data_IF_934075824200
#
_entry.id   IF_934075824200
#
_cell.length_a   1.000
_cell.length_b   1.000
_cell.length_c   1.000
_cell.angle_alpha   90.00
_cell.angle_beta   90.00
_cell.angle_gamma   90.00
#
_symmetry.space_group_name_H-M   'P 1'
#
loop_
_entity.id
_entity.type
_entity.pdbx_description
1 polymer ?
#
# COMPACT_ATOMS: atom_id res chain seq x y z
N UNK A 1 8.05 8.10 -16.00
CA UNK A 1 9.08 7.77 -16.38
C UNK A 1 9.06 6.26 -15.53
N UNK A 2 10.04 4.90 -15.46
CA UNK A 2 9.95 3.96 -14.94
C UNK A 2 10.87 3.56 -13.93
N UNK A 3 10.54 3.27 -13.16
CA UNK A 3 11.73 2.71 -11.49
C UNK A 3 11.38 1.16 -11.78
N UNK A 4 12.32 0.71 -11.10
CA UNK A 4 12.43 -0.93 -10.17
C UNK A 4 13.10 -0.56 -9.12
N UNK A 5 12.60 -1.12 -8.16
CA UNK A 5 12.71 -0.97 -6.54
C UNK A 5 12.79 -2.48 -5.76
N UNK A 6 13.55 -2.57 -5.30
CA UNK A 6 13.82 -3.50 -4.50
C UNK A 6 13.74 -3.02 -3.08
N UNK A 7 12.80 -3.54 -2.75
CA UNK A 7 12.61 -3.42 -0.94
C UNK A 7 13.00 -3.98 -0.08
N UNK A 8 13.05 -3.38 0.97
CA UNK A 8 12.22 -1.91 1.71
C UNK A 8 12.37 -0.70 0.66
N UNK A 9 11.37 0.16 0.76
CA UNK A 9 11.14 1.61 0.50
C UNK A 9 12.63 2.23 1.19
N UNK A 10 13.18 3.30 1.21
CA UNK A 10 13.87 4.51 2.01
C UNK A 10 13.39 5.46 0.87
N UNK A 11 14.08 6.53 2.09
CA UNK A 11 13.38 8.01 2.25
C UNK A 11 13.89 8.28 0.70
N UNK A 12 15.52 7.94 0.60
CA UNK A 12 16.01 7.82 -0.52
C UNK A 12 15.23 8.04 -1.78
N UNK A 13 14.90 6.15 -1.73
CA UNK A 13 14.01 5.73 -2.64
C UNK A 13 12.63 6.76 -3.60
N UNK A 14 12.09 6.74 -2.45
CA UNK A 14 10.96 7.59 -2.30
C UNK A 14 11.37 8.97 -2.92
N UNK A 15 11.94 9.77 -2.65
CA UNK A 15 12.75 11.03 -3.00
C UNK A 15 12.71 11.00 -4.73
N UNK A 16 13.27 9.78 -5.34
CA UNK A 16 13.24 9.53 -6.87
C UNK A 16 12.11 9.89 -7.57
N UNK A 17 10.54 9.68 -6.87
CA UNK A 17 9.44 9.17 -7.56
C UNK A 17 8.79 10.18 -7.72
N UNK A 18 7.73 10.50 -8.72
CA UNK A 18 6.81 11.31 -8.90
C UNK A 18 5.79 11.25 -9.31
N UNK A 19 4.84 11.96 -9.22
CA UNK A 19 3.05 11.61 -9.28
C UNK A 19 3.08 11.18 -11.04
N UNK A 20 2.66 9.74 -11.31
CA UNK A 20 2.42 9.60 -12.41
C UNK A 20 3.54 8.16 -13.40
N UNK A 21 4.35 8.13 -12.19
CA UNK A 21 5.79 7.45 -12.24
C UNK A 21 4.89 5.67 -12.29
N UNK A 22 6.04 5.09 -13.13
CA UNK A 22 5.23 3.79 -13.18
C UNK A 22 6.45 2.81 -12.48
N UNK A 23 6.52 2.39 -11.49
CA UNK A 23 6.80 1.82 -10.60
C UNK A 23 7.05 -0.01 -10.68
N UNK A 24 7.87 -0.67 -10.55
CA UNK A 24 7.82 -2.07 -10.05
C UNK A 24 8.35 -2.44 -9.12
N UNK A 25 7.49 -2.85 -8.12
CA UNK A 25 8.39 -3.31 -6.89
C UNK A 25 8.55 -4.90 -6.35
N UNK A 26 9.53 -5.30 -6.16
CA UNK A 26 10.04 -6.95 -5.79
C UNK A 26 10.45 -6.94 -4.27
N UNK A 27 10.34 -7.98 -4.00
CA UNK A 27 10.18 -8.01 -2.41
C UNK A 27 9.43 -8.02 -1.46
N UNK A 28 9.11 -7.61 0.03
CA UNK A 28 8.17 -8.01 1.05
C UNK A 28 7.38 -6.95 1.30
N UNK A 29 6.20 -7.34 1.08
CA UNK A 29 5.39 -5.96 1.51
C UNK A 29 4.15 -6.97 2.75
N UNK A 30 3.03 -5.95 3.09
CA UNK A 30 2.04 -6.33 3.72
C UNK A 30 0.63 -6.07 3.77
N UNK A 31 -0.23 -7.14 3.63
CA UNK A 31 -1.52 -6.34 3.43
C UNK A 31 -2.52 -5.78 4.72
N UNK A 32 -3.43 -4.80 4.67
CA UNK A 32 -3.98 -4.81 5.32
C UNK A 32 -5.59 -3.56 4.94
N UNK A 33 -6.88 -4.14 5.43
CA UNK A 33 -7.60 -3.26 5.34
C UNK A 33 -8.44 -3.18 6.70
N UNK A 34 -9.34 -1.88 6.52
CA UNK A 34 -10.51 -1.76 7.09
C UNK A 34 -10.40 -2.29 8.96
N UNK A 35 -10.07 -3.67 8.91
CA UNK A 35 -10.20 -4.45 10.25
C UNK A 35 -8.92 -4.53 10.77
N UNK A 36 -8.07 -4.64 10.16
CA UNK A 36 -6.46 -4.91 10.38
C UNK A 36 -6.13 -3.40 10.86
N UNK A 37 -6.50 -2.39 10.05
CA UNK A 37 -5.81 -1.00 10.48
C UNK A 37 -6.39 -0.37 11.57
N UNK A 38 -8.21 -0.78 11.67
CA UNK A 38 -8.45 -0.78 13.46
C UNK A 38 -7.81 -1.35 14.24
N UNK A 39 -7.22 -2.91 14.17
CA UNK A 39 -6.81 -3.51 15.54
C UNK A 39 -5.17 -2.63 15.66
N UNK A 40 -4.67 -2.06 14.49
CA UNK A 40 -3.15 -1.57 14.11
C UNK A 40 -3.28 -0.25 15.23
N UNK A 41 -4.35 0.42 15.14
CA UNK A 41 -4.43 1.58 15.70
C UNK A 41 -5.18 1.80 17.32
N UNK A 42 -5.67 0.55 17.39
CA UNK A 42 -6.31 0.25 18.76
C UNK A 42 -5.30 -0.31 19.78
N UNK A 43 -4.09 -0.89 18.81
CA UNK A 43 -3.15 -2.00 19.61
C UNK A 43 -1.67 -0.57 19.81
N UNK A 44 -2.02 -0.07 18.82
CA UNK A 44 -1.47 1.48 19.23
C UNK A 44 -1.42 2.19 20.66
N UNK A 45 -2.96 2.94 20.67
CA UNK A 45 -3.25 3.68 21.62
C UNK A 45 -3.37 2.83 23.22
N UNK A 46 -3.07 1.31 23.09
CA UNK A 46 -3.07 0.26 24.22
C UNK A 46 -1.77 0.30 24.44
N UNK A 47 -1.27 0.81 24.15
CA UNK A 47 0.96 0.61 24.26
C UNK A 47 1.21 -0.71 24.27
N UNK A 48 0.25 -1.56 22.45
CA UNK A 48 0.52 -3.06 23.07
C UNK A 48 1.72 -2.81 21.82
N UNK A 49 2.60 -4.19 21.70
CA UNK A 49 3.16 -4.24 20.51
C UNK A 49 2.40 -4.44 19.31
N UNK A 50 2.79 -4.04 18.09
CA UNK A 50 2.35 -4.14 17.00
C UNK A 50 2.92 -5.31 16.19
N UNK A 51 2.33 -6.45 15.66
CA UNK A 51 2.40 -7.63 14.99
C UNK A 51 3.64 -7.65 13.78
N UNK A 52 3.72 -6.39 13.24
CA UNK A 52 4.41 -6.19 12.27
C UNK A 52 5.47 -4.63 12.31
N UNK A 53 6.33 -4.35 11.80
CA UNK A 53 6.93 -3.09 11.84
C UNK A 53 7.05 -2.40 10.50
N UNK A 54 6.43 -1.03 11.05
CA UNK A 54 6.23 -0.27 10.12
C UNK A 54 7.25 0.32 9.23
N UNK A 55 8.16 0.33 9.89
CA UNK A 55 9.36 1.12 9.15
C UNK A 55 9.98 0.62 7.90
N UNK A 56 10.22 2.05 6.86
CA UNK A 56 10.27 1.41 5.71
C UNK A 56 9.65 0.44 5.25
N UNK A 57 8.27 -0.11 5.30
CA UNK A 57 7.19 -0.98 4.87
C UNK A 57 6.14 -0.21 4.00
N UNK A 58 6.12 -1.05 3.17
CA UNK A 58 4.65 -0.70 2.16
C UNK A 58 3.61 -1.78 2.78
N UNK A 59 2.41 -0.77 2.86
CA UNK A 59 0.93 -1.82 3.10
C UNK A 59 0.30 -1.79 1.94
N UNK A 60 -0.53 -2.59 1.28
CA UNK A 60 -1.55 -3.32 0.33
C UNK A 60 -2.85 -3.31 1.00
N UNK A 61 -3.89 -2.62 0.57
CA UNK A 61 -5.18 -2.56 1.20
C UNK A 61 -5.74 -3.60 0.16
N UNK A 62 -5.30 -4.82 0.57
CA UNK A 62 -6.02 -6.03 -0.02
C UNK A 62 -6.69 -7.01 0.80
N UNK A 63 -7.78 -7.16 0.70
CA UNK A 63 -8.21 -8.61 1.11
C UNK A 63 -8.39 -9.49 0.29
N UNK A 64 -7.61 -10.41 0.25
CA UNK A 64 -7.81 -11.33 -1.40
C UNK A 64 -8.67 -12.55 -1.07
N UNK A 65 -9.35 -12.71 -1.87
CA UNK A 65 -10.34 -13.82 -1.80
C UNK A 65 -9.72 -15.38 -2.00
N UNK A 66 -10.25 -16.43 -1.41
CA UNK A 66 -9.58 -17.38 -0.78
C UNK A 66 -8.60 -17.76 -2.05
N UNK A 67 -7.53 -18.61 -1.95
CA UNK A 67 -6.86 -19.24 -2.99
C UNK A 67 -7.59 -20.44 -3.23
N UNK A 68 -7.41 -20.66 -4.23
CA UNK A 68 -8.56 -21.90 -4.99
C UNK A 68 -6.79 -23.17 -4.82
N UNK A 69 -7.13 -24.19 -5.49
CA UNK A 69 -5.69 -24.89 -5.29
C UNK A 69 -4.90 -24.88 -6.01
N UNK A 70 -3.60 -25.39 -5.69
CA UNK A 70 -3.00 -24.97 -6.50
C UNK A 70 -2.71 -23.04 -6.79
N UNK A 71 -3.83 -22.39 -5.67
CA UNK A 71 -2.84 -20.77 -6.30
C UNK A 71 -2.07 -20.72 -4.66
N UNK A 72 -0.98 -19.55 -5.03
CA UNK A 72 -0.24 -18.93 -3.69
C UNK A 72 -1.33 -17.93 -2.71
N UNK A 73 -2.20 -17.04 -3.66
CA UNK A 73 -3.25 -16.09 -3.32
C UNK A 73 -4.61 -16.30 -4.67
N UNK A 74 -5.69 -15.63 -3.63
CA UNK A 74 -6.63 -15.30 -4.52
C UNK A 74 -6.44 -14.45 -5.23
N UNK A 75 -7.71 -13.65 -5.90
CA UNK A 75 -8.00 -12.51 -6.84
C UNK A 75 -6.99 -11.42 -5.08
N UNK A 76 -5.74 -10.38 -5.93
CA UNK A 76 -5.28 -9.98 -5.39
C UNK A 76 -5.71 -8.00 -5.76
N UNK A 77 -6.63 -7.76 -5.85
CA UNK A 77 -6.96 -6.19 -6.83
C UNK A 77 -7.17 -5.07 -5.12
N UNK A 78 -6.94 -4.09 -5.25
CA UNK A 78 -6.46 -3.22 -3.64
C UNK A 78 -8.49 -3.02 -3.88
N UNK A 79 -8.56 -2.52 -2.23
CA UNK A 79 -9.94 -1.94 -2.01
C UNK A 79 -9.39 -0.43 -1.91
N UNK A 80 -10.80 0.01 -2.08
CA UNK A 80 -10.64 2.22 -1.77
C UNK A 80 -9.93 2.20 -0.68
N UNK A 81 -9.00 3.32 -0.64
CA UNK A 81 -7.95 3.58 0.14
C UNK A 81 -8.83 4.80 1.23
N UNK A 82 -10.06 5.36 0.74
CA UNK A 82 -10.55 6.56 1.84
C UNK A 82 -11.07 5.92 2.96
N UNK A 83 -11.34 4.26 3.14
CA UNK A 83 -11.92 4.13 4.15
C UNK A 83 -10.86 3.87 5.35
N UNK A 84 -9.15 3.86 5.07
CA UNK A 84 -8.45 3.94 5.72
C UNK A 84 -7.81 5.20 6.40
N UNK A 85 -8.32 5.79 5.26
CA UNK A 85 -7.78 7.69 6.10
C UNK A 85 -7.49 8.29 7.34
N UNK A 86 -8.47 7.31 7.76
CA UNK A 86 -8.50 7.90 9.79
C UNK A 86 -7.50 7.24 10.23
N UNK A 87 -6.95 6.19 9.61
CA UNK A 87 -5.52 5.47 10.43
C UNK A 87 -4.34 5.98 10.28
N UNK A 88 -4.60 6.45 8.74
CA UNK A 88 -3.22 6.37 8.21
C UNK A 88 -1.93 7.74 8.59
N UNK A 89 -3.04 8.69 9.04
CA UNK A 89 -1.46 9.47 9.54
C UNK A 89 -0.60 8.52 10.93
N UNK A 90 -1.48 8.56 11.56
CA UNK A 90 -0.72 7.56 12.60
C UNK A 90 0.29 6.49 12.10
N UNK A 91 -0.30 5.93 11.13
CA UNK A 91 0.59 4.79 10.66
C UNK A 91 2.13 5.13 10.10
N UNK A 92 1.97 6.31 9.10
CA UNK A 92 2.91 7.08 8.72
C UNK A 92 3.82 7.80 9.40
N UNK A 93 3.51 8.23 10.39
CA UNK A 93 4.06 8.88 11.51
C UNK A 93 5.11 7.77 12.41
N UNK A 94 4.94 6.64 12.07
CA UNK A 94 5.33 5.39 12.99
C UNK A 94 6.28 4.60 11.99
N UNK A 95 6.74 5.50 10.59
CA UNK A 95 7.69 5.01 9.95
C UNK A 95 7.25 4.40 8.55
N UNK A 96 5.60 4.09 7.92
CA UNK A 96 5.72 3.41 7.14
C UNK A 96 5.71 4.82 6.27
N UNK A 97 6.32 3.80 4.79
CA UNK A 97 6.36 4.71 3.96
C UNK A 97 5.75 4.61 2.98
N UNK A 98 5.00 3.60 2.53
CA UNK A 98 4.50 3.13 1.36
C UNK A 98 2.76 2.64 1.52
N UNK A 99 2.31 2.69 0.76
CA UNK A 99 0.67 2.36 0.46
C UNK A 99 0.22 2.17 -0.91
N UNK A 100 -0.66 1.38 -1.07
CA UNK A 100 -0.99 0.49 -2.72
C UNK A 100 -2.27 0.38 -2.43
N UNK A 101 -3.33 1.06 -2.86
CA UNK A 101 -4.76 0.71 -3.55
C UNK A 101 -5.37 1.48 -3.86
N UNK A 102 -6.62 2.32 -4.00
CA UNK A 102 -7.26 2.89 -4.73
C UNK A 102 -7.79 4.07 -4.85
N UNK A 103 -8.11 4.90 -5.41
CA UNK A 103 -8.86 5.98 -4.96
C UNK A 103 -8.17 7.20 -4.35
N UNK A 104 -9.06 8.68 -4.37
CA UNK A 104 -8.81 9.82 -3.41
C UNK A 104 -8.47 9.11 -1.88
N UNK A 105 -7.17 10.67 -1.46
CA UNK A 105 -7.02 10.26 -0.16
C UNK A 105 -7.47 11.69 0.46
N UNK A 106 -7.90 11.84 1.90
CA UNK A 106 -8.10 13.23 2.07
C UNK A 106 -6.92 14.08 2.32
N UNK A 107 -6.96 15.32 2.97
CA UNK A 107 -6.36 16.18 3.03
C UNK A 107 -4.86 15.71 4.01
N UNK A 108 -5.78 15.36 5.34
CA UNK A 108 -4.68 14.71 6.95
C UNK A 108 -3.68 13.65 5.66
N UNK A 109 -4.47 12.75 5.13
CA UNK A 109 -3.41 11.49 4.59
C UNK A 109 -1.87 12.42 3.66
N UNK A 110 -2.20 13.46 2.87
CA UNK A 110 -1.81 13.94 1.81
C UNK A 110 -0.70 14.62 2.61
N UNK A 111 -1.45 15.45 3.75
CA UNK A 111 -0.02 16.50 4.45
C UNK A 111 0.54 15.31 5.33
N UNK A 112 0.57 14.37 5.62
CA UNK A 112 1.14 13.62 6.46
C UNK A 112 2.16 12.58 5.34
N UNK A 113 1.44 12.34 4.31
CA UNK A 113 2.72 11.62 3.28
C UNK A 113 3.59 12.77 3.03
N UNK A 114 3.21 13.96 2.87
CA UNK A 114 4.53 15.19 2.33
C UNK A 114 5.43 14.97 4.06
N UNK A 115 4.81 15.50 5.05
CA UNK A 115 6.04 15.48 6.29
C UNK A 115 6.38 13.89 6.92
N UNK A 116 5.77 12.71 6.44
CA UNK A 116 6.86 11.71 6.47
C UNK A 116 7.57 11.13 5.20
N UNK A 117 7.64 12.16 3.90
CA UNK A 117 8.83 11.48 3.15
C UNK A 117 7.92 10.35 2.21
N UNK A 118 6.44 10.28 2.48
CA UNK A 118 6.31 8.39 2.04
C UNK A 118 5.58 8.95 0.93
N UNK A 119 5.14 7.56 0.17
CA UNK A 119 4.49 7.81 -1.40
C UNK A 119 3.17 6.77 -1.07
N UNK A 120 2.20 7.13 -1.99
CA UNK A 120 0.79 6.54 -2.10
C UNK A 120 0.86 6.02 -3.65
N UNK A 121 0.56 4.57 -3.81
CA UNK A 121 0.62 3.94 -5.26
C UNK A 121 -0.63 3.33 -5.88
N UNK A 122 -1.08 3.77 -6.72
CA UNK A 122 -1.90 2.42 -7.27
C UNK A 122 -1.49 1.55 -7.90
N UNK A 123 -2.56 0.02 -7.84
CA UNK A 123 -2.24 -1.21 -8.78
C UNK A 123 -2.57 -0.50 -10.58
N UNK A 124 -1.47 -1.22 -11.20
CA UNK A 124 -1.86 -1.19 -12.22
C UNK A 124 -1.99 -2.78 -13.20
N UNK A 125 -3.07 -2.09 -14.12
CA UNK A 125 -3.85 -3.62 -14.87
C UNK A 125 -5.63 -3.53 -14.09
N UNK A 126 -5.71 -3.04 -12.85
CA UNK A 126 -6.93 -3.28 -13.01
C UNK A 126 -7.75 -4.64 -12.22
N UNK A 127 -7.08 -5.46 -12.50
CA UNK A 127 -7.70 -6.99 -12.59
C UNK A 127 -6.76 -7.78 -11.51
N UNK A 128 -7.59 -8.15 -10.05
CA UNK A 128 -6.62 -8.58 -9.18
C UNK A 128 -6.45 -10.03 -9.81
N UNK A 129 -6.82 -10.73 -10.56
CA UNK A 129 -6.10 -12.16 -11.22
C UNK A 129 -5.03 -11.75 -11.94
N UNK A 130 -4.82 -10.72 -12.59
CA UNK A 130 -3.18 -10.51 -13.05
C UNK A 130 -2.30 -9.58 -12.13
N UNK A 131 -2.33 -9.49 -10.79
CA UNK A 131 -1.93 -8.85 -10.14
C UNK A 131 -1.41 -9.72 -9.39
N UNK A 132 -2.18 -10.73 -8.77
CA UNK A 132 -1.99 -11.94 -8.14
C UNK A 132 -0.15 -13.01 -8.67
N UNK A 133 -0.61 -13.21 -9.74
CA UNK A 133 1.05 -13.64 -10.55
C UNK A 133 2.02 -13.11 -9.95
N UNK A 134 2.00 -11.81 -9.68
CA UNK A 134 3.11 -11.06 -9.32
C UNK A 134 3.28 -11.41 -7.93
N UNK A 135 2.53 -11.87 -6.97
CA UNK A 135 2.50 -12.57 -6.01
C UNK A 135 3.28 -14.14 -5.74
N UNK A 136 5.15 -14.09 -5.03
CA UNK A 136 4.86 -15.32 -4.98
C UNK A 136 5.24 -16.65 -3.95
N UNK A 137 4.81 -15.40 -2.66
CA UNK A 137 4.60 -16.39 -1.85
C UNK A 137 3.61 -15.23 -0.81
N UNK A 138 2.85 -15.65 0.20
CA UNK A 138 1.96 -15.34 0.59
C UNK A 138 1.65 -16.19 2.21
N UNK A 139 1.85 -15.47 3.03
CA UNK A 139 1.54 -16.01 4.70
C UNK A 139 0.58 -14.94 5.38
N UNK A 140 -0.16 -15.56 6.42
CA UNK A 140 -0.89 -15.02 7.25
C UNK A 140 0.23 -14.46 8.94
N UNK A 141 0.45 -13.58 9.22
CA UNK A 141 1.40 -13.39 10.10
C UNK A 141 0.87 -12.80 11.06
N UNK A 142 -0.37 -12.45 10.99
CA UNK A 142 -1.66 -11.55 12.16
C UNK A 142 -2.82 -11.30 11.82
N UNK A 143 -3.42 -11.62 13.17
CA UNK A 143 -4.80 -11.13 13.15
C UNK A 143 -5.95 -11.90 12.05
N UNK A 144 -5.28 -13.90 12.32
CA UNK A 144 -6.07 -14.77 11.48
C UNK A 144 -7.26 -14.90 11.69
N UNK A 145 -8.07 -14.36 13.10
CA UNK A 145 -9.73 -14.65 13.17
C UNK A 145 -10.09 -13.62 11.94
N UNK A 146 -9.78 -12.24 11.66
CA UNK A 146 -9.94 -11.48 10.56
C UNK A 146 -10.63 -12.38 8.91
N UNK A 147 -10.25 -13.67 9.01
CA UNK A 147 -9.79 -14.09 7.70
C UNK A 147 -9.44 -13.48 6.53
N UNK A 148 -9.95 -13.15 5.55
CA UNK A 148 -9.51 -12.35 4.41
C UNK A 148 -8.71 -11.52 4.59
N UNK A 149 -9.55 -10.56 6.05
CA UNK A 149 -8.79 -9.17 6.26
C UNK A 149 -7.63 -9.41 7.28
N UNK A 150 -7.02 -10.83 7.56
CA UNK A 150 -6.05 -10.70 8.56
C UNK A 150 -4.75 -10.22 7.59
N UNK A 151 -3.75 -9.79 8.57
CA UNK A 151 -2.36 -9.13 8.13
C UNK A 151 -1.59 -10.48 7.38
N UNK A 152 -1.60 -10.66 6.28
CA UNK A 152 -0.48 -11.36 5.45
C UNK A 152 0.34 -10.79 4.78
N UNK A 153 2.14 -11.66 5.09
CA UNK A 153 3.39 -11.22 4.47
C UNK A 153 3.28 -11.67 2.75
N UNK A 154 3.61 -10.88 2.29
CA UNK A 154 3.52 -11.30 0.78
C UNK A 154 4.76 -10.80 0.37
N UNK A 155 5.77 -11.88 -0.28
CA UNK A 155 6.72 -11.76 -1.42
C UNK A 155 6.25 -10.94 -3.00
N UNK A 156 6.52 -10.10 -3.73
CA UNK A 156 6.19 -9.41 -4.90
C UNK A 156 7.41 -9.57 -5.51
N UNK A 157 7.03 -10.20 -6.98
CA UNK A 157 8.20 -9.59 -8.08
C UNK A 157 7.69 -8.74 -8.87
N UNK A 158 7.96 -7.93 -9.42
CA UNK A 158 7.35 -6.72 -10.79
C UNK A 158 6.11 -6.76 -10.33
N UNK A 159 5.61 -6.43 -9.42
CA UNK A 159 4.48 -5.97 -9.07
C UNK A 159 4.55 -4.50 -9.27
N UNK A 160 3.21 -4.10 -10.40
CA UNK A 160 3.68 -3.16 -11.35
C UNK A 160 2.66 -1.80 -10.59
N UNK A 161 3.06 -0.89 -10.36
CA UNK A 161 2.07 0.35 -9.42
C UNK A 161 2.34 1.65 -10.15
N UNK A 162 1.70 2.65 -10.25
CA UNK A 162 2.21 3.90 -11.08
C UNK A 162 1.78 4.83 -8.91
N UNK A 163 2.74 6.00 -9.20
CA UNK A 163 2.61 6.72 -8.22
C UNK A 163 1.51 7.86 -8.23
N UNK A 164 0.84 7.87 -7.09
CA UNK A 164 -0.48 8.75 -7.43
C UNK A 164 -0.55 10.16 -6.61
N UNK A 165 0.22 10.05 -5.29
CA UNK A 165 0.77 10.61 -4.63
C UNK A 165 2.24 10.61 -4.23
N UNK A 166 3.46 11.52 -4.51
CA UNK A 166 4.20 11.46 -4.64
C UNK A 166 5.04 12.27 -3.00
N UNK A 167 6.05 12.28 -2.71
CA UNK A 167 6.74 13.19 -1.63
C UNK A 167 6.21 14.12 -1.20
N UNK A 168 5.87 15.58 -2.25
CA UNK A 168 6.14 16.88 -2.27
C UNK A 168 4.33 17.16 -2.39
N UNK A 169 3.79 15.70 -2.71
CA UNK A 169 2.22 16.29 -2.59
C UNK A 169 1.59 16.32 -3.25
N UNK A 170 1.87 16.35 -4.75
CA UNK A 170 1.63 16.25 -6.32
C UNK A 170 0.78 14.97 -6.13
N UNK A 171 -0.69 15.43 -6.58
CA UNK A 171 -1.79 14.13 -6.89
C UNK A 171 -1.79 14.22 -8.58
N UNK A 172 -1.99 12.83 -8.52
CA UNK A 172 -2.06 12.47 -10.29
C UNK A 172 -3.43 12.72 -10.47
N UNK A 173 -4.67 12.31 -9.11
CA UNK A 173 -6.04 12.97 -9.34
C UNK A 173 -6.11 13.98 -9.60
N UNK A 174 -5.25 15.16 -9.34
CA UNK A 174 -5.12 16.89 -9.70
C UNK A 174 -4.82 17.34 -10.89
N UNK A 175 -3.51 16.60 -11.25
CA UNK A 175 -2.83 16.84 -12.32
C UNK A 175 -3.24 16.34 -13.85
N UNK A 176 -3.79 15.03 -13.57
CA UNK A 176 -4.31 14.48 -14.72
C UNK A 176 -5.92 14.80 -15.62
N UNK A 177 -6.29 15.14 -14.41
CA UNK A 177 -8.05 16.32 -15.02
C UNK A 177 -7.45 17.56 -16.08
N UNK A 178 -6.47 18.09 -15.35
CA UNK A 178 -5.64 19.70 -15.64
C UNK A 178 -5.29 19.51 -17.51
N UNK A 179 -4.48 18.30 -17.53
CA UNK A 179 -4.14 17.92 -18.84
C UNK A 179 -5.04 17.38 -19.67
N UNK A 180 -6.23 16.89 -19.89
CA UNK A 180 -7.54 16.54 -20.50
C UNK A 180 -8.31 18.36 -20.53
N UNK A 181 -8.17 18.99 -19.99
CA UNK A 181 -9.16 20.17 -20.20
C UNK A 181 -8.68 21.09 -21.18
N UNK A 182 -8.32 20.28 -22.69
CA UNK A 182 -8.07 21.58 -23.50
C UNK A 182 -9.08 21.35 -24.87
#
# INVERSE_FOLDING_TARGET
>A
MNHSITLPLTKEKVSKLKAGDYVYLSGTIYTARDAAHKRLYEAYHNKEVLPIELKDNILYYLGPSPAQEGQIIGSAGPTTSSRMDKYTPLLLNHGLLGMIGKGKRSREVIDAIVSNEAVYFAAVGGAGALLSKCITKAEIIAYEDLGTEAIRRLTVEKLPVIVVIDHEGNNLYDIAPEQYRK
#
